data_IF_491454537028
#
_entry.id   IF_491454537028
#
_cell.length_a   1.000
_cell.length_b   1.000
_cell.length_c   1.000
_cell.angle_alpha   90.00
_cell.angle_beta   90.00
_cell.angle_gamma   90.00
#
_symmetry.space_group_name_H-M   'P 1'
#
loop_
_entity.id
_entity.type
_entity.pdbx_description
1 polymer ?
#
# COMPACT_ATOMS: atom_id res chain seq x y z
N UNK A 1 -9.98 -0.74 4.55
CA UNK A 1 -8.97 -0.52 4.24
C UNK A 1 -8.11 0.05 5.35
N UNK A 2 -7.16 0.27 5.30
CA UNK A 2 -6.35 0.48 6.09
C UNK A 2 -5.68 1.87 5.68
N UNK A 3 -5.47 2.61 7.09
CA UNK A 3 -5.59 4.17 7.14
C UNK A 3 -3.56 4.29 6.95
N UNK A 4 -3.04 5.12 6.72
CA UNK A 4 -1.81 5.63 7.05
C UNK A 4 -0.99 6.69 6.67
N UNK A 5 -1.85 7.73 5.84
CA UNK A 5 -1.32 8.91 6.00
C UNK A 5 -2.48 9.74 6.15
N UNK A 6 -2.35 10.58 7.64
CA UNK A 6 -2.96 11.51 7.67
C UNK A 6 -2.89 12.96 7.28
N UNK A 7 -4.30 13.44 7.51
CA UNK A 7 -4.15 14.97 6.86
C UNK A 7 -2.70 15.76 7.85
N UNK A 8 -2.46 16.87 7.90
CA UNK A 8 -1.37 17.64 7.99
C UNK A 8 0.26 16.65 8.64
N UNK A 9 0.01 15.67 7.62
CA UNK A 9 1.46 14.26 8.25
C UNK A 9 2.55 15.18 8.01
N UNK A 10 3.82 15.45 8.41
CA UNK A 10 5.29 16.64 7.91
C UNK A 10 5.38 15.40 7.00
N UNK A 11 6.13 16.23 6.00
CA UNK A 11 7.12 15.66 5.01
C UNK A 11 8.39 16.02 4.90
N UNK A 12 9.54 14.97 4.92
CA UNK A 12 8.81 13.45 3.92
C UNK A 12 8.42 13.10 5.11
N UNK A 13 7.65 11.79 4.53
CA UNK A 13 6.69 10.91 5.07
C UNK A 13 7.27 9.34 4.97
N UNK A 14 7.66 8.34 5.92
CA UNK A 14 8.13 6.57 5.59
C UNK A 14 6.96 6.22 6.76
N UNK A 15 6.19 4.64 5.93
CA UNK A 15 5.53 4.06 6.69
C UNK A 15 5.78 2.34 6.53
N UNK A 16 5.91 1.68 7.46
CA UNK A 16 6.63 0.22 6.63
C UNK A 16 4.94 -0.28 7.10
N UNK A 17 4.40 -1.59 6.72
CA UNK A 17 3.11 -2.19 6.44
C UNK A 17 3.53 -3.58 6.36
N UNK A 18 3.10 -4.67 7.05
CA UNK A 18 2.93 -6.13 7.10
C UNK A 18 1.45 -6.13 6.70
N UNK A 19 1.86 -7.27 5.31
CA UNK A 19 0.54 -7.64 4.70
C UNK A 19 0.38 -8.92 4.17
N UNK A 20 -0.38 -10.08 4.56
CA UNK A 20 0.03 -11.65 4.29
C UNK A 20 -0.45 -11.92 2.98
N UNK A 21 -0.03 -12.83 2.17
CA UNK A 21 -0.84 -13.66 0.87
C UNK A 21 -1.68 -14.39 1.60
N UNK A 22 -2.99 -14.40 0.88
CA UNK A 22 -4.38 -15.32 1.30
C UNK A 22 -4.37 -16.35 0.54
N UNK A 23 -3.60 -17.04 -0.40
CA UNK A 23 -3.64 -17.80 -1.06
C UNK A 23 -2.24 -18.68 -0.87
N UNK A 24 -1.95 -20.12 -0.86
CA UNK A 24 -1.10 -21.02 -1.59
C UNK A 24 -0.66 -20.17 -2.67
N UNK A 25 0.72 -20.33 -3.04
CA UNK A 25 1.42 -20.27 -4.29
C UNK A 25 0.67 -18.80 -4.93
N UNK A 26 0.68 -17.21 -4.18
CA UNK A 26 0.29 -16.07 -4.80
C UNK A 26 0.81 -15.98 -5.66
N UNK A 27 0.75 -15.36 -6.82
CA UNK A 27 1.52 -14.53 -7.51
C UNK A 27 1.81 -13.46 -7.96
N UNK A 28 0.27 -12.50 -7.55
CA UNK A 28 0.31 -11.13 -7.78
C UNK A 28 -0.07 -10.66 -6.66
N UNK A 29 -0.26 -9.71 -6.35
CA UNK A 29 -0.92 -8.58 -5.44
C UNK A 29 -0.74 -7.21 -6.14
N UNK A 30 -2.24 -6.79 -5.74
CA UNK A 30 -2.63 -5.45 -6.09
C UNK A 30 -2.74 -4.81 -5.17
N UNK A 31 -2.02 -3.28 -5.39
CA UNK A 31 -2.09 -2.10 -4.39
C UNK A 31 -3.16 -1.31 -4.87
N UNK A 32 -4.16 -0.81 -4.53
CA UNK A 32 -5.09 0.21 -4.76
C UNK A 32 -4.72 1.27 -3.56
N UNK A 33 -4.75 2.70 -4.18
CA UNK A 33 -4.17 3.74 -3.24
C UNK A 33 -5.48 4.74 -3.09
N UNK A 34 -5.93 4.73 -1.74
CA UNK A 34 -7.26 6.08 -2.13
C UNK A 34 -7.19 6.87 -1.44
N UNK A 35 -7.76 8.12 -1.33
CA UNK A 35 -8.05 8.93 -0.46
C UNK A 35 -9.28 9.65 0.01
N UNK A 36 -8.90 10.36 1.60
CA UNK A 36 -10.59 10.16 2.29
C UNK A 36 -10.99 11.65 1.58
N UNK A 37 -12.32 11.09 1.20
CA UNK A 37 -13.13 12.43 0.37
C UNK A 37 -13.76 13.00 1.63
N UNK A 38 -13.97 14.26 1.44
CA UNK A 38 -14.88 15.50 2.55
C UNK A 38 -16.03 14.34 3.20
N UNK A 39 -16.66 14.06 1.97
CA UNK A 39 -18.43 13.38 2.19
C UNK A 39 -17.85 11.68 3.05
N UNK A 40 -16.68 11.16 3.21
CA UNK A 40 -16.74 10.13 4.02
C UNK A 40 -16.76 8.80 2.45
N UNK A 41 -16.55 9.21 1.44
CA UNK A 41 -16.32 8.53 0.03
C UNK A 41 -14.84 8.08 -0.04
N UNK A 42 -14.33 7.42 -0.85
CA UNK A 42 -13.08 7.38 -1.07
C UNK A 42 -12.64 7.06 -2.35
N UNK A 43 -12.10 8.09 -2.51
CA UNK A 43 -11.27 9.05 -4.17
C UNK A 43 -10.18 7.39 -4.52
N UNK A 44 -10.55 6.87 -5.83
CA UNK A 44 -8.97 6.15 -5.93
C UNK A 44 -7.77 7.05 -6.59
N UNK A 45 -6.83 6.79 -5.71
CA UNK A 45 -5.97 7.97 -6.47
C UNK A 45 -5.06 6.97 -7.63
N UNK A 46 -4.46 5.99 -7.24
CA UNK A 46 -3.57 4.83 -8.18
C UNK A 46 -4.02 3.50 -7.60
N UNK A 47 -3.79 3.03 -8.91
CA UNK A 47 -3.73 1.40 -8.60
C UNK A 47 -2.30 0.95 -9.18
N UNK A 48 -1.46 -0.34 -8.76
CA UNK A 48 -0.82 -1.33 -9.44
C UNK A 48 -0.65 -2.27 -8.82
N UNK A 49 0.22 -3.15 -9.62
CA UNK A 49 0.50 -4.47 -9.42
C UNK A 49 1.90 -4.86 -9.09
N UNK A 50 2.25 -6.09 -7.90
CA UNK A 50 3.52 -6.52 -8.11
C UNK A 50 3.53 -8.16 -8.28
N UNK A 51 4.76 -8.67 -9.23
CA UNK A 51 4.33 -10.13 -9.10
C UNK A 51 5.27 -11.11 -8.29
N UNK A 52 4.61 -11.80 -7.75
CA UNK A 52 5.62 -12.82 -6.55
C UNK A 52 6.13 -13.92 -7.33
N UNK A 53 7.83 -14.08 -7.60
CA UNK A 53 8.40 -14.84 -8.21
C UNK A 53 8.00 -16.55 -8.03
N UNK A 54 8.17 -16.23 -6.47
CA UNK A 54 8.46 -17.27 -5.35
C UNK A 54 7.00 -18.47 -5.41
N UNK A 55 6.73 -19.40 -4.97
CA UNK A 55 5.27 -20.13 -4.02
C UNK A 55 5.34 -20.04 -3.29
N UNK A 56 4.67 -18.91 -2.62
CA UNK A 56 4.80 -18.57 -0.98
C UNK A 56 3.32 -19.05 -0.16
N UNK A 57 3.60 -19.86 0.54
CA UNK A 57 2.10 -20.10 0.89
C UNK A 57 1.40 -19.19 1.41
N UNK A 58 0.00 -19.04 1.86
CA UNK A 58 -0.55 -18.60 2.69
C UNK A 58 -0.27 -18.61 4.07
N UNK A 59 -0.34 -17.16 4.18
CA UNK A 59 0.20 -15.90 5.40
C UNK A 59 1.34 -16.05 5.37
N UNK A 60 2.02 -15.84 4.11
CA UNK A 60 3.76 -15.56 4.27
C UNK A 60 3.34 -13.83 4.34
N UNK A 61 4.54 -13.34 5.13
CA UNK A 61 4.51 -11.87 5.58
C UNK A 61 5.17 -11.24 4.35
N UNK A 62 4.62 -9.93 3.77
CA UNK A 62 4.67 -9.48 3.23
C UNK A 62 4.89 -7.71 3.18
N UNK A 63 6.13 -7.13 3.49
CA UNK A 63 6.31 -5.91 4.12
C UNK A 63 6.73 -4.76 2.93
N UNK A 64 5.60 -3.77 3.51
CA UNK A 64 5.87 -2.98 2.14
C UNK A 64 6.10 -1.56 2.74
N UNK A 65 6.59 -0.55 2.09
CA UNK A 65 7.36 0.58 2.38
C UNK A 65 6.55 1.64 1.95
N UNK A 66 5.79 2.81 2.10
CA UNK A 66 5.53 3.69 1.69
C UNK A 66 6.12 4.73 1.65
N UNK A 67 6.56 5.54 1.04
CA UNK A 67 7.10 6.75 0.99
C UNK A 67 6.46 8.23 0.24
N UNK A 68 6.05 9.23 0.90
CA UNK A 68 6.12 10.13 0.74
C UNK A 68 7.17 11.12 0.67
N UNK A 69 7.56 11.81 -0.50
CA UNK A 69 8.46 13.33 -0.37
C UNK A 69 7.42 14.39 -0.56
N UNK A 70 8.56 15.14 -0.15
CA UNK A 70 8.34 17.17 0.16
C UNK A 70 7.82 17.09 -1.09
N UNK A 71 7.39 16.88 -2.10
CA UNK A 71 6.48 17.26 -3.01
C UNK A 71 5.55 16.10 -3.35
N UNK A 72 4.96 15.65 -2.19
CA UNK A 72 4.00 15.03 -2.17
C UNK A 72 3.55 13.30 -3.13
N UNK A 73 5.52 13.26 -3.73
CA UNK A 73 4.85 12.04 -4.78
C UNK A 73 4.98 10.36 -3.40
N UNK A 74 4.41 9.68 -3.56
CA UNK A 74 3.88 8.78 -2.97
C UNK A 74 4.63 7.70 -4.08
N UNK A 75 5.57 7.04 -3.21
CA UNK A 75 6.06 5.38 -4.02
C UNK A 75 6.26 4.90 -3.03
N UNK A 76 6.08 3.67 -3.43
CA UNK A 76 5.80 1.75 -2.68
C UNK A 76 6.66 0.89 -3.58
N UNK A 77 7.10 0.34 -2.17
CA UNK A 77 8.35 -0.63 -2.81
C UNK A 77 7.71 -1.94 -1.86
#
# INVERSE_FOLDING_TARGET
>A
MERFIDDQTPLPFNVNRQFSTIVNNQKIVEVKLFSDAEDGTYDKLASGFFTITDNLPSGSKLNFTFNLDTNENLVYL
#
